data_IF_377549261644
#
_entry.id   IF_377549261644
#
_cell.length_a   1.000
_cell.length_b   1.000
_cell.length_c   1.000
_cell.angle_alpha   90.00
_cell.angle_beta   90.00
_cell.angle_gamma   90.00
#
_symmetry.space_group_name_H-M   'P 1'
#
loop_
_entity.id
_entity.type
_entity.pdbx_description
1 polymer ?
#
# COMPACT_ATOMS: atom_id res chain seq x y z
N UNK A 1 -0.98 11.43 -9.99
CA UNK A 1 -0.69 10.20 -9.57
C UNK A 1 -0.56 8.81 -10.42
N UNK A 2 0.80 8.31 -9.89
CA UNK A 2 0.38 7.26 -10.05
C UNK A 2 0.10 5.90 -9.45
N UNK A 3 -0.74 4.87 -10.21
CA UNK A 3 -1.67 3.95 -9.50
C UNK A 3 -0.72 2.89 -8.49
N UNK A 4 -0.83 3.06 -7.47
CA UNK A 4 -0.23 1.94 -6.69
C UNK A 4 -0.03 0.27 -6.78
N UNK A 5 0.61 -0.22 -7.54
CA UNK A 5 0.65 -1.80 -8.12
C UNK A 5 1.13 -2.37 -6.67
N UNK A 6 0.27 -3.22 -6.64
CA UNK A 6 0.78 -3.90 -5.08
C UNK A 6 1.17 -5.47 -5.59
N UNK A 7 1.14 -6.42 -4.86
CA UNK A 7 1.48 -7.39 -5.43
C UNK A 7 0.19 -8.64 -5.13
N UNK A 8 -0.12 -9.46 -5.45
CA UNK A 8 -1.13 -10.00 -5.93
C UNK A 8 -2.96 -9.43 -5.93
N UNK A 9 -2.32 -8.43 -6.33
CA UNK A 9 -3.92 -7.93 -6.82
C UNK A 9 -4.01 -7.64 -8.45
N UNK A 10 -5.63 -7.85 -8.46
CA UNK A 10 -5.66 -7.64 -10.09
C UNK A 10 -5.54 -6.35 -10.78
N UNK A 11 -4.66 -5.62 -11.42
CA UNK A 11 -4.56 -4.35 -11.98
C UNK A 11 -5.01 -4.76 -13.13
N UNK A 12 -6.20 -3.32 -13.70
CA UNK A 12 -5.96 -3.37 -15.25
C UNK A 12 -5.12 -2.47 -16.47
N UNK A 13 -4.61 -2.93 -17.20
CA UNK A 13 -3.95 -1.85 -18.04
C UNK A 13 -4.83 -1.56 -19.30
N UNK A 14 -4.91 -1.12 -19.17
CA UNK A 14 -5.64 0.03 -20.55
C UNK A 14 -4.76 0.48 -21.33
N UNK A 15 -4.82 -0.44 -22.84
CA UNK A 15 -3.92 -0.25 -23.88
C UNK A 15 -4.82 0.79 -24.79
N UNK A 16 -4.43 2.16 -25.63
CA UNK A 16 -4.84 2.62 -26.94
C UNK A 16 -4.40 1.98 -27.86
N UNK A 17 -5.00 1.76 -29.09
CA UNK A 17 -4.33 0.85 -30.25
C UNK A 17 -5.02 1.91 -31.36
N UNK A 18 -4.24 2.57 -32.32
CA UNK A 18 -4.54 3.50 -33.46
C UNK A 18 -4.38 3.46 -34.80
N UNK A 19 -5.21 2.44 -35.25
CA UNK A 19 -4.88 2.54 -36.89
C UNK A 19 -4.80 3.47 -37.92
N UNK A 20 -3.50 4.17 -38.26
CA UNK A 20 -3.27 5.24 -38.96
C UNK A 20 -2.91 4.85 -40.30
N UNK A 21 -3.32 3.74 -40.65
CA UNK A 21 -4.15 3.17 -42.28
C UNK A 21 -5.38 3.74 -42.75
N UNK A 22 -5.37 3.61 -43.99
CA UNK A 22 -6.81 3.92 -45.02
C UNK A 22 -7.53 2.53 -45.25
N UNK A 23 -6.96 1.23 -44.59
CA UNK A 23 -7.35 0.26 -44.76
C UNK A 23 -7.71 -0.44 -43.00
N UNK A 24 -9.11 -1.26 -43.26
CA UNK A 24 -9.09 -2.26 -41.29
C UNK A 24 -8.24 -2.86 -41.17
N UNK A 25 -7.73 -2.61 -40.23
CA UNK A 25 -6.82 -4.02 -39.17
C UNK A 25 -7.61 -4.91 -38.61
N UNK A 26 -7.71 -6.03 -39.17
CA UNK A 26 -8.62 -7.13 -38.75
C UNK A 26 -7.79 -8.49 -38.06
N UNK A 27 -8.13 -8.50 -37.07
CA UNK A 27 -7.43 -9.88 -36.31
C UNK A 27 -6.01 -9.33 -35.87
N UNK A 28 -5.71 -7.99 -35.24
CA UNK A 28 -4.19 -8.07 -35.01
C UNK A 28 -4.37 -8.37 -33.73
N UNK A 29 -3.03 -9.56 -33.27
CA UNK A 29 -2.74 -9.89 -32.25
C UNK A 29 -2.11 -9.10 -31.45
N UNK A 30 -2.78 -8.36 -29.90
CA UNK A 30 -1.81 -7.81 -29.29
C UNK A 30 -1.42 -8.04 -27.90
N UNK A 31 -0.43 -8.82 -27.81
CA UNK A 31 0.21 -9.32 -26.20
C UNK A 31 0.66 -8.72 -25.44
N UNK A 32 0.53 -8.92 -23.72
CA UNK A 32 1.28 -8.39 -23.18
C UNK A 32 1.89 -8.89 -22.12
N UNK A 33 3.40 -8.51 -22.17
CA UNK A 33 4.93 -9.55 -21.14
C UNK A 33 4.86 -8.51 -20.41
N UNK A 34 5.12 -9.39 -18.94
CA UNK A 34 5.62 -8.64 -18.03
C UNK A 34 6.88 -9.73 -17.68
N UNK A 35 8.14 -9.05 -18.02
CA UNK A 35 9.23 -9.94 -17.89
C UNK A 35 9.63 -10.79 -18.46
N UNK A 36 9.28 -10.66 -19.59
CA UNK A 36 9.34 -11.44 -20.44
C UNK A 36 8.51 -13.07 -20.48
N UNK A 37 7.83 -12.70 -19.80
CA UNK A 37 6.25 -13.61 -19.17
C UNK A 37 4.80 -13.60 -20.12
N UNK A 38 4.48 -14.22 -21.26
CA UNK A 38 3.20 -13.72 -21.53
C UNK A 38 2.25 -13.94 -20.34
N UNK A 39 1.22 -12.39 -20.34
CA UNK A 39 0.24 -12.53 -19.50
C UNK A 39 -1.13 -12.46 -19.35
N UNK A 40 -1.13 -12.04 -21.08
CA UNK A 40 -2.45 -11.90 -21.92
C UNK A 40 -2.59 -11.60 -23.00
N UNK A 41 -3.22 -11.89 -23.77
CA UNK A 41 -3.21 -11.63 -25.49
C UNK A 41 -4.94 -11.46 -25.61
N UNK A 42 -5.33 -10.92 -26.58
CA UNK A 42 -6.27 -10.21 -27.19
C UNK A 42 -6.52 -10.38 -28.80
N UNK A 43 -7.19 -10.48 -29.41
CA UNK A 43 -7.01 -10.10 -31.10
C UNK A 43 -7.97 -8.97 -31.27
N UNK A 44 -7.63 -7.97 -31.99
CA UNK A 44 -8.77 -6.64 -32.09
C UNK A 44 -8.58 -6.27 -33.38
N UNK A 45 -9.58 -5.67 -33.89
CA UNK A 45 -10.25 -5.13 -35.04
C UNK A 45 -10.19 -3.12 -35.10
N UNK A 46 -9.45 -2.95 -35.57
CA UNK A 46 -9.23 -1.55 -35.82
C UNK A 46 -9.68 -0.64 -37.44
N UNK A 47 -11.10 -0.19 -37.43
CA UNK A 47 -11.20 0.45 -38.78
C UNK A 47 -10.22 1.39 -39.33
N UNK A 48 -10.25 2.06 -40.44
CA UNK A 48 -9.60 2.77 -41.00
C UNK A 48 -9.54 3.82 -40.00
N UNK A 49 -7.97 4.72 -40.21
CA UNK A 49 -7.98 6.03 -39.30
C UNK A 49 -8.70 6.02 -37.69
N UNK A 50 -9.12 5.33 -36.80
CA UNK A 50 -9.69 4.76 -35.54
C UNK A 50 -9.13 4.54 -35.17
N UNK A 51 -8.94 4.36 -33.48
CA UNK A 51 -8.51 4.34 -32.50
C UNK A 51 -9.29 3.10 -31.68
N UNK A 52 -9.23 1.94 -31.17
CA UNK A 52 -9.68 1.45 -29.42
C UNK A 52 -8.97 1.18 -28.56
N UNK A 53 -9.71 1.39 -27.53
CA UNK A 53 -8.88 0.80 -26.24
C UNK A 53 -9.46 -0.22 -25.72
N UNK A 54 -8.04 -1.31 -25.46
CA UNK A 54 -8.32 -2.28 -25.11
C UNK A 54 -7.72 -2.79 -23.56
N UNK A 55 -8.78 -3.49 -22.61
CA UNK A 55 -8.14 -3.53 -21.56
C UNK A 55 -7.62 -5.06 -20.76
N UNK A 56 -6.18 -5.13 -20.43
CA UNK A 56 -5.58 -6.42 -19.77
C UNK A 56 -5.80 -6.71 -18.54
N UNK A 57 -6.39 -7.71 -18.08
CA UNK A 57 -5.56 -7.80 -16.39
C UNK A 57 -4.85 -8.58 -16.63
N UNK A 58 -3.72 -7.95 -15.27
CA UNK A 58 -2.20 -7.97 -15.26
C UNK A 58 -2.39 -8.22 -13.13
N UNK A 59 -1.67 -9.35 -13.34
CA UNK A 59 -1.36 -9.61 -11.56
C UNK A 59 0.09 -9.95 -11.63
N UNK A 60 0.55 -8.65 -10.56
CA UNK A 60 1.75 -8.95 -10.45
C UNK A 60 2.22 -9.80 -9.24
N UNK A 61 3.13 -10.48 -9.28
CA UNK A 61 3.24 -11.75 -8.22
C UNK A 61 4.70 -11.48 -7.44
N UNK A 62 5.70 -10.44 -7.55
CA UNK A 62 6.49 -9.99 -7.08
C UNK A 62 6.95 -8.27 -7.32
N UNK A 63 7.48 -8.14 -6.05
CA UNK A 63 7.45 -6.61 -5.65
C UNK A 63 8.64 -5.97 -6.40
N UNK A 64 8.93 -4.91 -6.86
CA UNK A 64 9.81 -4.08 -6.98
C UNK A 64 9.54 -3.47 -8.75
N UNK A 65 10.70 -3.00 -9.94
CA UNK A 65 10.24 -2.66 -11.32
C UNK A 65 10.48 -4.50 -11.68
N UNK A 66 8.98 -3.82 -12.55
CA UNK A 66 8.66 -4.70 -13.73
C UNK A 66 8.61 -4.67 -14.97
N UNK A 67 9.49 -4.86 -15.68
CA UNK A 67 9.40 -4.84 -17.24
C UNK A 67 8.56 -4.81 -18.43
N UNK A 68 7.72 -4.29 -18.82
CA UNK A 68 6.74 -4.69 -19.10
C UNK A 68 6.96 -4.55 -20.98
N UNK A 69 6.38 -5.14 -21.53
CA UNK A 69 5.79 -5.41 -23.26
C UNK A 69 5.07 -5.64 -23.59
N UNK A 70 4.47 -4.58 -24.99
CA UNK A 70 3.14 -5.03 -25.88
C UNK A 70 3.71 -5.39 -26.85
N UNK A 71 3.39 -6.17 -27.78
CA UNK A 71 3.59 -6.49 -29.29
C UNK A 71 2.40 -6.90 -29.66
N UNK A 72 2.36 -6.48 -30.90
CA UNK A 72 1.21 -6.58 -32.46
C UNK A 72 2.12 -7.08 -32.80
N UNK A 73 1.05 -7.94 -33.69
CA UNK A 73 1.44 -8.14 -35.31
C UNK A 73 0.55 -7.64 -36.39
N UNK A 74 0.96 -6.89 -37.23
CA UNK A 74 0.40 -5.87 -38.11
C UNK A 74 1.49 -5.91 -39.20
N UNK A 75 1.69 -7.36 -40.05
CA UNK A 75 2.58 -7.21 -41.54
C UNK A 75 1.66 -6.07 -42.50
N UNK A 76 2.48 -5.35 -43.28
CA UNK A 76 4.24 -5.45 -42.89
C UNK A 76 5.07 -4.56 -42.79
N UNK A 77 4.38 -3.76 -41.52
CA UNK A 77 5.19 -2.81 -41.06
C UNK A 77 5.85 -3.15 -39.73
N UNK A 78 6.90 -3.32 -39.63
CA UNK A 78 7.09 -4.28 -37.99
C UNK A 78 7.94 -3.19 -36.77
N UNK A 79 8.07 -1.85 -36.88
CA UNK A 79 9.06 -0.95 -36.55
C UNK A 79 8.66 -0.63 -35.27
N UNK A 80 7.42 -0.53 -34.86
CA UNK A 80 6.34 0.10 -34.03
C UNK A 80 5.64 -1.58 -33.54
N UNK A 81 5.98 -2.95 -33.95
CA UNK A 81 4.81 -3.49 -33.34
C UNK A 81 5.83 -3.67 -31.86
N UNK A 82 6.57 -2.92 -31.06
CA UNK A 82 6.87 -3.39 -29.58
C UNK A 82 6.81 -1.79 -28.81
N UNK A 83 5.79 -2.13 -27.81
CA UNK A 83 5.79 -0.95 -26.91
C UNK A 83 6.66 -1.22 -25.45
N UNK A 84 7.31 -0.68 -24.87
CA UNK A 84 8.12 -0.91 -23.89
C UNK A 84 7.79 0.11 -22.60
N UNK A 85 7.51 -0.52 -21.03
CA UNK A 85 7.39 0.68 -20.61
C UNK A 85 7.85 -0.36 -18.94
N UNK A 86 8.22 0.61 -17.87
CA UNK A 86 8.43 -0.22 -16.59
C UNK A 86 7.45 0.58 -15.84
N UNK A 87 6.96 -0.05 -14.64
CA UNK A 87 6.11 -0.35 -13.54
C UNK A 87 6.93 -0.78 -11.87
N UNK A 88 6.49 0.38 -11.02
CA UNK A 88 7.13 -0.09 -9.48
C UNK A 88 5.88 -1.18 -8.98
N UNK A 89 6.12 -2.29 -8.28
CA UNK A 89 5.15 -2.82 -7.44
C UNK A 89 5.55 -2.75 -6.01
N UNK A 90 4.38 -2.43 -5.28
CA UNK A 90 4.60 -2.15 -3.50
C UNK A 90 4.59 -3.47 -3.36
N UNK A 91 5.13 -3.70 -2.19
CA UNK A 91 5.34 -4.87 -1.34
C UNK A 91 3.72 -4.13 -0.31
N UNK A 92 2.84 -5.26 0.16
CA UNK A 92 2.07 -4.64 0.96
C UNK A 92 2.82 -4.47 2.55
N UNK A 93 2.19 -3.26 2.97
CA UNK A 93 2.36 -2.61 4.18
C UNK A 93 2.23 -3.59 5.00
N UNK A 94 3.39 -3.82 6.19
CA UNK A 94 2.56 -4.32 7.21
C UNK A 94 2.27 -3.48 8.55
N UNK A 95 0.85 -4.00 9.20
CA UNK A 95 0.92 -2.77 10.26
C UNK A 95 0.43 -3.83 11.48
N UNK A 96 1.27 -3.50 12.02
CA UNK A 96 1.30 -3.93 13.94
C UNK A 96 0.71 -3.29 14.81
N UNK A 97 -1.22 -3.89 14.98
CA UNK A 97 -1.64 -3.11 16.41
C UNK A 97 -1.04 -3.80 17.58
N UNK A 98 -0.41 -3.39 18.92
CA UNK A 98 -0.28 -3.28 20.22
C UNK A 98 -1.23 -3.72 20.72
N UNK A 99 -1.94 -4.22 21.81
CA UNK A 99 -3.17 -4.55 22.41
C UNK A 99 -2.59 -4.51 24.04
N UNK A 100 -3.92 -4.30 24.84
CA UNK A 100 -4.13 -4.43 25.89
C UNK A 100 -4.78 -5.55 26.03
N UNK A 101 -5.17 -6.77 26.63
CA UNK A 101 -6.05 -7.83 26.45
C UNK A 101 -7.72 -7.34 26.16
N UNK A 102 -8.44 -6.66 26.64
CA UNK A 102 -9.63 -6.45 26.47
C UNK A 102 -9.81 -5.45 25.24
N UNK A 103 -9.07 -5.05 24.47
CA UNK A 103 -9.28 -3.34 23.81
C UNK A 103 -10.15 -3.72 22.22
N UNK A 104 -11.02 -3.25 21.85
CA UNK A 104 -12.39 -3.51 20.66
C UNK A 104 -11.26 -3.39 19.51
N UNK A 105 -11.78 -3.98 18.43
CA UNK A 105 -10.89 -4.22 17.64
C UNK A 105 -11.30 -3.69 16.18
N UNK A 106 -11.08 -2.36 16.91
CA UNK A 106 -11.93 -0.96 15.85
C UNK A 106 -10.82 -0.50 14.64
N UNK A 107 -9.56 -0.72 15.35
CA UNK A 107 -8.33 -0.78 14.21
C UNK A 107 -8.04 -1.56 13.01
N UNK A 108 -8.46 -2.78 13.56
CA UNK A 108 -8.84 -3.86 12.53
C UNK A 108 -9.15 -3.46 11.28
N UNK A 109 -10.56 -3.42 11.25
CA UNK A 109 -11.54 -3.23 10.05
C UNK A 109 -11.07 -2.00 9.25
N UNK A 110 -9.91 -0.72 9.39
CA UNK A 110 -9.36 -0.28 8.81
C UNK A 110 -8.58 -0.54 7.83
N UNK A 111 -7.62 -1.55 8.13
CA UNK A 111 -6.33 -2.33 7.53
C UNK A 111 -7.38 -3.41 6.61
N UNK A 112 -8.03 -4.29 7.23
CA UNK A 112 -8.33 -5.49 6.90
C UNK A 112 -9.33 -5.99 5.30
N UNK A 113 -9.84 -4.64 4.95
CA UNK A 113 -10.32 -4.27 3.86
C UNK A 113 -9.48 -3.56 2.68
N UNK A 114 -8.70 -3.27 2.75
CA UNK A 114 -7.44 -2.84 2.23
C UNK A 114 -5.79 -3.83 1.82
N UNK A 115 -6.28 -3.81 0.54
CA UNK A 115 -5.29 -5.13 0.00
C UNK A 115 -3.65 -4.43 0.00
N UNK A 116 -3.80 -3.75 0.42
CA UNK A 116 -2.21 -2.92 0.41
C UNK A 116 -1.64 -3.34 2.01
N UNK A 117 -2.67 -3.63 2.70
CA UNK A 117 -2.05 -3.59 4.21
C UNK A 117 -2.35 -5.12 4.44
N UNK A 118 -1.18 -5.46 5.45
CA UNK A 118 -1.44 -6.84 5.97
C UNK A 118 -1.19 -6.42 7.45
N UNK A 119 -2.05 -6.45 8.44
CA UNK A 119 -2.63 -6.21 9.49
C UNK A 119 -2.54 -7.23 10.49
N UNK A 120 -1.88 -6.80 11.15
CA UNK A 120 -1.29 -7.72 12.72
C UNK A 120 -1.71 -7.52 13.86
N UNK A 121 -2.70 -8.32 14.64
CA UNK A 121 -3.14 -7.83 16.05
C UNK A 121 -1.89 -8.64 17.23
N UNK A 122 -1.35 -7.77 18.55
CA UNK A 122 -0.37 -8.88 19.25
C UNK A 122 -1.09 -8.35 20.48
N UNK A 123 -1.39 -9.02 21.74
CA UNK A 123 -1.41 -8.60 22.91
C UNK A 123 0.46 -8.47 23.15
N UNK A 124 -0.15 -7.55 24.35
CA UNK A 124 1.35 -6.44 24.74
C UNK A 124 2.51 -7.82 25.41
N UNK A 125 1.96 -8.46 26.09
CA UNK A 125 2.31 -9.76 26.90
C UNK A 125 3.01 -10.91 25.92
N UNK A 126 2.81 -10.81 24.87
CA UNK A 126 3.35 -11.85 23.77
C UNK A 126 4.32 -10.93 22.77
N UNK A 127 4.50 -9.97 22.96
CA UNK A 127 5.45 -9.29 21.67
C UNK A 127 6.63 -9.54 21.66
N UNK A 128 6.97 -10.28 20.59
CA UNK A 128 8.46 -10.59 19.72
C UNK A 128 8.72 -8.97 19.27
N UNK A 129 9.71 -8.91 20.15
CA UNK A 129 10.32 -7.36 20.24
C UNK A 129 11.30 -7.33 18.65
N UNK A 130 11.95 -8.62 18.44
CA UNK A 130 12.58 -8.68 17.34
C UNK A 130 11.98 -8.46 15.85
N UNK A 131 10.49 -8.67 16.07
CA UNK A 131 9.97 -8.55 14.58
C UNK A 131 9.27 -7.46 14.43
N UNK A 132 9.86 -6.35 15.02
CA UNK A 132 9.12 -4.87 14.72
C UNK A 132 10.03 -4.31 13.55
N UNK A 133 11.05 -4.80 13.24
CA UNK A 133 11.69 -4.10 12.00
C UNK A 133 11.31 -5.05 10.59
N UNK A 134 9.75 -5.39 10.51
CA UNK A 134 9.14 -6.08 9.55
C UNK A 134 7.85 -5.38 9.50
N UNK A 135 7.45 -4.43 10.03
CA UNK A 135 6.20 -3.68 10.10
C UNK A 135 6.95 -2.07 9.55
N UNK A 136 5.61 -1.88 8.76
CA UNK A 136 5.86 -0.62 8.16
C UNK A 136 5.14 0.71 9.13
N UNK A 137 4.56 0.45 10.22
CA UNK A 137 3.52 1.22 11.11
C UNK A 137 3.33 0.00 12.37
N UNK A 138 3.81 0.46 13.66
CA UNK A 138 2.95 0.28 14.99
C UNK A 138 2.39 1.25 15.47
N UNK A 139 0.99 0.44 15.85
CA UNK A 139 0.12 1.04 16.50
C UNK A 139 -0.04 0.53 18.15
N UNK A 140 0.26 1.52 18.93
CA UNK A 140 0.15 1.28 20.48
C UNK A 140 -1.25 1.70 21.00
N UNK A 141 -2.45 0.59 20.51
CA UNK A 141 -3.27 0.84 20.76
C UNK A 141 -4.40 0.58 22.00
N UNK A 142 -4.28 1.66 22.91
CA UNK A 142 -4.69 2.06 24.12
C UNK A 142 -4.48 0.77 25.67
N UNK A 143 -2.85 0.96 25.57
CA UNK A 143 -2.31 0.51 26.16
C UNK A 143 -2.12 1.36 27.43
N UNK A 144 -2.21 0.42 28.70
CA UNK A 144 -2.25 1.11 29.86
C UNK A 144 -0.59 1.69 30.55
N UNK A 145 0.44 1.22 29.70
CA UNK A 145 1.67 1.66 30.28
C UNK A 145 2.62 1.20 29.01
N UNK A 146 3.30 2.11 28.61
CA UNK A 146 4.81 1.65 28.17
C UNK A 146 5.97 0.74 28.53
N UNK A 147 5.93 -0.18 29.08
CA UNK A 147 7.18 -0.84 29.58
C UNK A 147 8.52 -0.42 28.80
N UNK A 148 9.32 -0.29 29.94
CA UNK A 148 11.02 0.03 29.53
C UNK A 148 11.07 -1.12 28.64
N UNK A 149 10.69 -2.03 28.58
CA UNK A 149 11.18 -3.11 27.11
C UNK A 149 10.51 -2.55 26.19
N UNK A 150 9.24 -2.44 26.24
CA UNK A 150 8.24 -2.20 24.96
C UNK A 150 9.58 -0.64 24.63
N UNK A 151 9.14 0.13 25.35
CA UNK A 151 9.58 1.65 25.22
C UNK A 151 11.50 1.63 24.78
N UNK A 152 12.34 0.69 24.81
CA UNK A 152 13.43 0.57 24.11
C UNK A 152 13.67 -0.12 23.18
N UNK A 153 12.78 -1.53 22.64
CA UNK A 153 12.43 -1.59 21.48
C UNK A 153 11.75 -0.42 20.39
N UNK A 154 11.02 0.00 20.81
CA UNK A 154 10.04 1.05 19.92
C UNK A 154 11.44 2.54 19.49
N UNK A 155 12.16 2.84 20.49
CA UNK A 155 12.90 3.65 20.27
C UNK A 155 13.88 3.20 18.69
N UNK A 156 14.31 1.76 19.22
CA UNK A 156 15.55 1.13 18.29
C UNK A 156 14.39 0.82 16.85
N UNK A 157 12.98 0.64 16.64
CA UNK A 157 12.54 0.72 15.27
C UNK A 157 12.29 2.52 14.85
N UNK A 158 12.23 3.10 15.55
CA UNK A 158 11.97 5.04 15.18
C UNK A 158 13.38 5.01 14.44
N UNK A 159 14.70 4.79 15.63
CA UNK A 159 15.73 5.43 15.55
C UNK A 159 16.46 4.39 13.43
N UNK A 160 15.74 3.10 13.35
CA UNK A 160 15.35 2.78 12.06
C UNK A 160 14.59 3.18 11.11
N UNK A 161 13.82 4.28 11.55
CA UNK A 161 12.85 5.08 10.18
C UNK A 161 11.79 4.30 10.50
N UNK A 162 10.85 3.75 11.65
CA UNK A 162 9.55 3.35 11.59
C UNK A 162 8.73 4.02 12.51
N UNK A 163 7.50 3.88 11.74
CA UNK A 163 7.29 4.90 12.55
C UNK A 163 5.85 4.02 13.18
N UNK A 164 5.62 5.45 14.09
CA UNK A 164 4.55 5.15 15.12
C UNK A 164 3.49 5.82 15.06
N UNK A 165 2.06 5.25 15.87
CA UNK A 165 1.29 5.50 16.16
C UNK A 165 0.21 5.09 17.31
N UNK A 166 0.12 6.55 18.29
CA UNK A 166 -0.49 6.57 19.60
C UNK A 166 -1.86 6.61 20.14
N UNK A 167 -2.54 5.53 20.56
CA UNK A 167 -3.50 5.81 21.08
C UNK A 167 -4.02 5.24 22.80
N UNK A 168 -3.80 6.54 23.10
CA UNK A 168 -3.43 6.22 25.02
C UNK A 168 -5.00 5.60 25.13
N UNK A 169 -4.43 4.80 26.36
CA UNK A 169 -5.89 4.51 26.83
C UNK A 169 -6.28 5.78 27.91
N UNK A 170 -7.72 5.34 28.15
CA UNK A 170 -8.22 6.68 29.32
C UNK A 170 -7.64 6.70 30.68
N UNK A 171 -6.88 5.27 31.06
CA UNK A 171 -6.35 4.84 32.32
C UNK A 171 -5.00 4.96 31.93
N UNK A 172 -4.14 5.00 30.84
CA UNK A 172 -3.30 5.22 30.79
C UNK A 172 -2.12 5.91 31.52
N UNK A 173 -1.58 4.84 32.39
CA UNK A 173 0.03 6.34 32.51
C UNK A 173 0.51 6.73 31.81
N UNK A 174 0.18 7.73 32.30
CA UNK A 174 0.99 9.20 31.19
C UNK A 174 2.42 9.04 31.61
N UNK A 175 2.57 9.14 32.54
CA UNK A 175 4.22 9.15 33.06
C UNK A 175 5.37 8.24 32.29
N UNK A 176 4.53 6.99 32.40
CA UNK A 176 5.13 6.13 30.71
C UNK A 176 5.50 6.62 29.17
N UNK A 177 4.38 7.09 28.71
CA UNK A 177 4.21 7.56 27.92
C UNK A 177 5.06 8.78 27.38
N UNK A 178 4.83 10.20 28.15
CA UNK A 178 5.78 10.99 28.52
C UNK A 178 7.03 10.79 28.85
N UNK A 179 7.42 9.76 29.50
CA UNK A 179 8.95 9.25 29.61
C UNK A 179 9.41 8.76 28.12
N UNK A 180 8.80 8.23 27.13
CA UNK A 180 8.43 7.48 26.03
C UNK A 180 8.72 8.45 25.01
N UNK A 181 8.01 9.05 24.51
CA UNK A 181 7.84 10.66 23.82
C UNK A 181 8.76 11.89 24.18
N UNK A 182 9.12 11.72 25.64
CA UNK A 182 10.31 12.50 25.77
C UNK A 182 11.92 12.21 24.94
N UNK A 183 12.32 10.64 25.02
CA UNK A 183 13.24 9.68 25.08
C UNK A 183 13.70 10.03 23.60
N UNK A 184 12.74 10.33 22.83
CA UNK A 184 12.23 9.81 21.18
C UNK A 184 11.63 11.91 20.94
N UNK A 185 11.96 12.93 21.59
CA UNK A 185 11.86 14.39 21.30
C UNK A 185 10.97 14.61 20.37
N UNK A 186 9.31 13.63 20.79
CA UNK A 186 8.11 13.91 20.58
C UNK A 186 7.56 14.98 21.98
N UNK A 187 5.88 15.38 21.46
CA UNK A 187 5.60 16.06 22.57
C UNK A 187 5.12 15.58 24.06
N UNK A 188 4.22 15.73 24.47
CA UNK A 188 4.07 15.67 25.59
C UNK A 188 2.27 15.41 25.77
N UNK A 189 1.59 14.06 26.57
CA UNK A 189 0.30 14.09 27.00
C UNK A 189 -0.17 15.05 28.15
N UNK A 190 -1.17 15.70 28.05
CA UNK A 190 -1.68 16.17 29.41
C UNK A 190 -2.52 15.80 30.19
N UNK A 191 -3.32 16.44 31.02
CA UNK A 191 -4.18 15.28 31.98
C UNK A 191 -5.04 14.62 31.09
N UNK A 192 -6.06 14.02 31.46
CA UNK A 192 -7.06 13.92 30.45
C UNK A 192 -8.43 14.48 31.05
N UNK A 193 -9.08 14.98 29.75
CA UNK A 193 -10.46 16.13 30.04
C UNK A 193 -11.23 15.54 29.19
N UNK A 194 -12.40 14.64 30.16
CA UNK A 194 -13.81 14.56 30.07
C UNK A 194 -14.39 15.94 29.54
N UNK A 195 -14.57 16.19 28.23
CA UNK A 195 -15.25 17.23 27.60
C UNK A 195 -16.08 16.36 26.30
N UNK A 196 -17.47 17.09 26.66
CA UNK A 196 -18.05 16.32 25.30
C UNK A 196 -17.69 17.37 24.47
N UNK A 197 -17.13 16.80 23.03
CA UNK A 197 -16.71 16.67 22.00
C UNK A 197 -17.31 16.57 20.46
N UNK A 198 -17.74 17.28 19.55
CA UNK A 198 -18.09 17.05 18.46
C UNK A 198 -17.16 17.33 17.49
N UNK A 199 -16.87 15.94 16.75
CA UNK A 199 -16.40 16.56 15.52
C UNK A 199 -17.00 17.68 14.39
N UNK A 200 -16.94 18.62 14.31
CA UNK A 200 -17.48 19.22 13.23
C UNK A 200 -16.85 19.49 12.21
N UNK A 201 -15.58 19.40 11.55
CA UNK A 201 -14.96 19.21 10.16
C UNK A 201 -13.74 18.28 10.31
N UNK A 202 -13.38 17.67 9.33
CA UNK A 202 -12.35 17.02 8.93
C UNK A 202 -11.47 17.58 7.74
N UNK A 203 -10.43 17.91 7.91
CA UNK A 203 -9.58 18.75 6.75
C UNK A 203 -9.16 17.17 5.93
N UNK A 204 -9.54 17.31 5.33
CA UNK A 204 -8.93 16.18 3.92
C UNK A 204 -7.79 16.21 2.87
N UNK A 205 -7.51 18.12 3.01
CA UNK A 205 -6.73 18.53 1.93
C UNK A 205 -5.22 18.83 2.53
N UNK A 206 -4.82 18.62 3.74
CA UNK A 206 -3.45 17.85 3.76
C UNK A 206 -3.05 16.62 3.47
N UNK A 207 -2.07 17.12 2.13
CA UNK A 207 -0.97 16.15 2.03
C UNK A 207 -0.06 15.89 2.91
N UNK A 208 0.24 14.56 3.41
CA UNK A 208 1.20 14.34 4.05
C UNK A 208 2.49 14.05 2.93
#
# INVERSE_FOLDING_TARGET
>A
EQPLFTINTNNKLLVRIKNAGNTAAEKVRVSVKINGVVKAIDDVSIAPENSITDSFNITATQAGWQKAEITFNDYPITFDDHFYFAYKVAQNEKVLSIDDAETPNNIASIFTNDVHFSFDKINKGQLDYSSFKNYSLIILNQLSDISSGIASSLKEYIDNGGNIYIIPSVNADINSYNSFLSNNNAGSFGALQVKNGEVTKINLQEEL
#
